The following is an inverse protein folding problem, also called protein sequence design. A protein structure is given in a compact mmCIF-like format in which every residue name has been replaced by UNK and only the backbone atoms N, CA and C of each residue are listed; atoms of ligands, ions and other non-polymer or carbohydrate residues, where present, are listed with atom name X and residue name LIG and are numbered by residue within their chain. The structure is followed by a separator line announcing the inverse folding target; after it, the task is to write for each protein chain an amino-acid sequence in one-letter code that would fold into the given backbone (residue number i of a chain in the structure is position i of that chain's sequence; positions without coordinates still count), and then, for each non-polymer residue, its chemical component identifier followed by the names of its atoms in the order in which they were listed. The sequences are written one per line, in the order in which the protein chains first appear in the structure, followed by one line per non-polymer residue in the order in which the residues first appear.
data_IF_178920023608
#
_entry.id   IF_178920023608
#
_cell.length_a   1.000
_cell.length_b   1.000
_cell.length_c   1.000
_cell.angle_alpha   90.00
_cell.angle_beta   90.00
_cell.angle_gamma   90.00
#
_symmetry.space_group_name_H-M   'P 1'
#
loop_
_entity.id
_entity.type
_entity.pdbx_description
1 polymer ?
#
# COMPACT_ATOMS: atom_id res chain seq x y z
N UNK A 1 15.19 10.36 4.32
CA UNK A 1 15.28 9.05 4.75
C UNK A 1 15.10 8.50 6.19
N UNK A 2 15.93 8.55 6.91
CA UNK A 2 15.74 8.42 8.29
C UNK A 2 14.34 8.45 9.09
N UNK A 3 13.32 9.05 8.13
CA UNK A 3 12.30 9.35 8.81
C UNK A 3 10.44 9.09 7.82
N UNK A 4 11.14 8.05 7.11
CA UNK A 4 9.87 7.11 6.18
C UNK A 4 9.24 6.25 7.14
N UNK A 5 8.22 6.10 7.15
CA UNK A 5 7.07 5.25 7.88
C UNK A 5 7.87 4.07 7.76
N UNK A 6 7.70 3.43 6.45
CA UNK A 6 8.58 1.92 5.96
C UNK A 6 10.25 1.77 7.00
N UNK A 7 10.77 3.02 6.88
CA UNK A 7 11.93 3.38 7.83
C UNK A 7 12.35 2.59 9.08
N UNK A 8 11.01 3.72 10.02
CA UNK A 8 10.66 3.42 11.33
C UNK A 8 10.26 1.81 11.88
N UNK A 9 9.31 1.28 10.84
CA UNK A 9 8.99 0.15 11.10
C UNK A 9 10.23 -0.72 10.87
N UNK A 10 10.55 -1.03 9.71
CA UNK A 10 12.18 -1.86 10.04
C UNK A 10 12.51 -1.42 11.25
N UNK A 11 13.06 -0.63 11.86
CA UNK A 11 13.52 -0.33 13.06
C UNK A 11 13.08 -1.01 14.58
N UNK A 12 11.69 -0.55 14.13
CA UNK A 12 10.82 -0.97 15.20
C UNK A 12 10.55 -2.59 14.80
N UNK A 13 10.57 -3.44 14.13
CA UNK A 13 10.63 -4.52 14.27
C UNK A 13 11.65 -5.72 14.72
N UNK A 14 13.02 -4.49 13.98
CA UNK A 14 14.29 -5.13 14.68
C UNK A 14 14.42 -4.77 16.64
N UNK A 15 14.16 -4.02 16.50
CA UNK A 15 13.94 -3.63 18.16
C UNK A 15 12.75 -4.19 19.54
N UNK A 16 12.07 -4.91 18.38
CA UNK A 16 10.89 -6.10 19.43
C UNK A 16 11.29 -7.44 18.58
N UNK A 17 12.71 -7.38 18.14
CA UNK A 17 13.13 -9.19 17.84
C UNK A 17 12.63 -9.98 16.82
N UNK A 18 11.94 -8.85 15.91
CA UNK A 18 11.62 -9.34 14.60
C UNK A 18 12.21 -8.81 13.50
N UNK A 19 13.25 -9.96 12.37
CA UNK A 19 14.18 -9.72 11.30
C UNK A 19 13.52 -9.68 10.50
N UNK A 20 12.58 -8.81 9.66
CA UNK A 20 12.07 -8.66 8.48
C UNK A 20 12.80 -7.31 7.54
N UNK A 21 13.17 -7.44 6.64
CA UNK A 21 12.92 -5.74 5.48
C UNK A 21 12.15 -5.54 5.54
N UNK A 22 12.10 -4.68 5.37
CA UNK A 22 10.52 -3.47 5.03
C UNK A 22 10.93 -2.46 3.52
N UNK A 23 10.79 -2.99 2.55
CA UNK A 23 10.64 -2.09 1.12
C UNK A 23 9.95 -1.09 1.14
N UNK A 24 10.10 0.11 0.98
CA UNK A 24 9.05 1.28 0.48
C UNK A 24 8.67 1.07 -1.21
N UNK A 25 8.01 0.51 -1.42
CA UNK A 25 6.84 0.72 -2.79
C UNK A 25 6.18 1.88 -2.69
N UNK A 26 6.17 2.97 -1.87
CA UNK A 26 4.86 4.30 -1.94
C UNK A 26 5.78 5.00 -2.64
N UNK A 27 4.63 5.48 -3.82
CA UNK A 27 4.74 6.28 -4.38
C UNK A 27 4.29 7.95 -3.97
N UNK A 28 4.39 9.35 -4.22
CA UNK A 28 4.00 10.20 -3.08
C UNK A 28 3.03 10.91 -4.49
N UNK A 29 1.59 11.21 -4.10
CA UNK A 29 0.43 11.06 -4.98
C UNK A 29 -0.18 9.96 -5.52
N UNK A 30 0.53 9.17 -5.52
CA UNK A 30 -0.19 7.68 -6.28
C UNK A 30 -1.84 7.63 -5.71
N UNK A 31 -2.92 7.60 -6.59
CA UNK A 31 -3.93 7.33 -6.78
C UNK A 31 -4.03 5.65 -6.75
N UNK A 32 -5.19 5.16 -6.21
CA UNK A 32 -5.68 3.58 -6.74
C UNK A 32 -5.25 3.01 -7.96
N UNK A 33 -5.57 3.89 -9.04
CA UNK A 33 -5.83 3.80 -10.34
C UNK A 33 -4.13 3.24 -10.96
N UNK A 34 -3.12 4.42 -10.55
CA UNK A 34 -2.10 4.70 -10.83
C UNK A 34 -1.06 3.26 -10.30
N UNK A 35 -1.46 2.90 -8.76
CA UNK A 35 -0.94 1.93 -8.15
C UNK A 35 -1.63 0.39 -8.54
N UNK A 36 -2.63 0.34 -9.21
CA UNK A 36 -3.07 -0.58 -9.84
C UNK A 36 -2.68 -0.79 -11.39
N UNK A 37 -1.97 0.27 -12.04
CA UNK A 37 -0.73 0.35 -13.12
C UNK A 37 0.22 -0.43 -13.07
N UNK A 38 0.67 -0.08 -11.59
CA UNK A 38 2.14 -0.56 -11.48
C UNK A 38 2.33 -1.90 -10.04
N UNK A 39 0.96 -2.11 -9.79
CA UNK A 39 1.57 -3.36 -8.77
C UNK A 39 2.10 -4.58 -8.98
N UNK A 40 1.89 -4.78 -10.67
CA UNK A 40 2.60 -6.33 -10.82
C UNK A 40 3.72 -5.94 -11.08
N UNK A 41 4.71 -4.84 -11.07
CA UNK A 41 6.27 -4.77 -11.03
C UNK A 41 7.02 -4.24 -9.32
N UNK A 42 5.21 -4.39 -8.33
CA UNK A 42 5.66 -3.88 -6.70
C UNK A 42 6.06 -5.72 -6.48
N UNK A 43 4.32 -6.37 -7.05
CA UNK A 43 5.05 -7.93 -6.64
C UNK A 43 6.15 -8.90 -7.46
N UNK A 44 7.11 -8.07 -8.16
CA UNK A 44 7.99 -9.19 -8.98
C UNK A 44 9.33 -8.58 -8.21
N UNK A 45 8.90 -8.21 -6.93
CA UNK A 45 9.81 -8.26 -5.78
C UNK A 45 10.37 -9.63 -5.25
N UNK A 46 11.35 -10.32 -5.40
CA UNK A 46 11.59 -11.67 -4.42
C UNK A 46 11.31 -11.71 -3.21
N UNK A 47 10.95 -12.88 -2.73
CA UNK A 47 10.27 -13.16 -1.17
C UNK A 47 9.62 -12.06 -0.35
N UNK A 48 8.56 -11.58 -0.87
CA UNK A 48 7.36 -10.72 -0.56
C UNK A 48 6.65 -11.63 0.52
N UNK A 49 6.88 -11.20 1.76
CA UNK A 49 6.30 -12.60 2.85
C UNK A 49 4.83 -12.06 3.51
N UNK A 50 4.59 -10.80 3.28
CA UNK A 50 3.58 -9.84 3.37
C UNK A 50 3.53 -8.13 2.90
N UNK A 51 2.15 -7.73 2.58
CA UNK A 51 1.56 -6.43 2.07
C UNK A 51 1.08 -5.78 3.29
N UNK A 52 2.06 -3.97 3.55
CA UNK A 52 0.93 -3.37 3.80
C UNK A 52 0.33 -2.16 2.87
N UNK A 53 -0.75 -2.43 2.64
CA UNK A 53 -1.85 -1.59 1.65
C UNK A 53 -1.69 -0.46 1.96
N UNK A 54 -1.81 0.99 2.23
CA UNK A 54 -1.91 1.91 2.02
C UNK A 54 -1.84 3.33 1.13
N UNK A 55 -3.37 3.07 0.62
CA UNK A 55 -4.19 4.01 -0.51
C UNK A 55 -5.48 4.55 -1.01
N UNK A 56 -5.70 5.78 -1.57
CA UNK A 56 -7.07 5.90 -1.57
C UNK A 56 -6.76 7.49 -1.24
N UNK A 57 -5.80 8.10 -0.51
CA UNK A 57 -6.00 9.33 0.28
C UNK A 57 -5.41 10.68 -0.96
N UNK A 58 -4.89 10.44 -2.00
CA UNK A 58 -5.27 11.05 -3.16
C UNK A 58 -6.35 11.06 -4.09
N UNK A 59 -6.85 9.76 -3.86
CA UNK A 59 -8.53 9.67 -4.82
C UNK A 59 -9.15 11.06 -4.01
N UNK A 60 -9.01 10.53 -2.83
CA UNK A 60 -10.05 11.23 -1.85
C UNK A 60 -9.65 12.88 -2.27
N UNK A 61 -8.78 13.35 -2.18
CA UNK A 61 -8.02 14.69 -2.62
C UNK A 61 -8.52 15.32 -3.50
N UNK A 62 -8.87 13.84 -4.93
CA UNK A 62 -9.05 14.64 -6.27
C UNK A 62 -10.19 14.57 -6.56
N UNK A 63 -11.15 14.49 -5.64
CA UNK A 63 -13.04 14.02 -5.75
C UNK A 63 -13.12 12.68 -6.71
N UNK A 64 -12.29 11.92 -6.96
CA UNK A 64 -13.01 10.54 -7.31
C UNK A 64 -13.83 9.63 -7.17
N UNK A 65 -14.44 9.38 -7.43
CA UNK A 65 -15.85 8.77 -7.47
C UNK A 65 -14.95 7.43 -6.21
N UNK A 66 -16.03 7.41 -4.99
CA UNK A 66 -16.03 6.12 -4.31
C UNK A 66 -15.75 4.71 -4.88
N UNK A 67 -16.42 4.40 -5.99
CA UNK A 67 -17.11 3.18 -6.11
C UNK A 67 -16.30 2.94 -7.32
N UNK A 68 -15.11 4.09 -7.84
CA UNK A 68 -13.89 3.31 -8.53
C UNK A 68 -13.00 3.70 -7.82
N UNK A 69 -12.61 4.13 -6.47
CA UNK A 69 -11.60 3.95 -5.55
C UNK A 69 -11.39 2.58 -5.59
N UNK A 70 -12.45 2.24 -4.75
CA UNK A 70 -13.28 0.35 -3.88
C UNK A 70 -13.06 -0.53 -5.38
N UNK A 71 -13.60 -0.52 -6.55
CA UNK A 71 -12.96 -1.17 -7.46
C UNK A 71 -11.60 -1.26 -7.97
N UNK A 72 -10.40 0.04 -7.75
CA UNK A 72 -9.50 -0.09 -7.91
C UNK A 72 -8.82 -0.78 -6.94
N UNK A 73 -9.11 -0.85 -5.21
CA UNK A 73 -8.31 -1.56 -4.20
C UNK A 73 -9.27 -3.03 -4.47
N UNK A 74 -9.93 -3.46 -4.61
CA UNK A 74 -10.26 -4.99 -4.77
C UNK A 74 -9.16 -5.07 -5.72
N UNK A 75 -9.14 -4.53 -6.87
CA UNK A 75 -8.41 -5.24 -8.02
C UNK A 75 -6.61 -5.55 -7.81
N UNK A 76 -6.41 -4.53 -6.98
CA UNK A 76 -5.16 -4.17 -6.61
C UNK A 76 -5.33 -6.09 -5.37
N UNK A 77 -5.94 -5.84 -4.92
CA UNK A 77 -5.87 -7.24 -3.43
C UNK A 77 -6.26 -8.92 -4.46
N UNK A 78 -6.70 -8.38 -5.60
CA UNK A 78 -6.87 -10.10 -6.29
C UNK A 78 -5.83 -10.37 -6.46
N UNK A 79 -5.00 -9.05 -6.81
CA UNK A 79 -3.52 -9.56 -7.88
C UNK A 79 -2.67 -10.21 -6.67
N UNK A 80 -2.77 -9.56 -5.00
CA UNK A 80 -1.94 -9.88 -4.69
C UNK A 80 -2.27 -11.44 -3.74
N UNK A 81 -3.54 -11.49 -3.48
CA UNK A 81 -4.15 -12.70 -3.01
C UNK A 81 -3.62 -13.90 -4.60
N UNK A 82 -3.99 -13.61 -5.75
CA UNK A 82 -3.34 -14.93 -6.92
C UNK A 82 -1.70 -14.64 -6.64
N UNK A 83 -1.31 -14.29 -5.84
CA UNK A 83 0.24 -14.59 -5.20
C UNK A 83 0.54 -15.53 -3.90
N UNK A 84 -0.58 -15.56 -3.27
CA UNK A 84 -0.83 -16.28 -1.72
C UNK A 84 -0.67 -15.36 -0.41
N UNK A 85 0.01 -14.08 -1.10
CA UNK A 85 0.90 -13.11 -0.28
C UNK A 85 -0.52 -11.98 0.73
N UNK A 86 -0.56 -12.68 2.10
CA UNK A 86 -0.81 -12.16 2.95
C UNK A 86 -0.98 -10.78 2.86
N UNK A 87 -2.02 -9.94 2.88
CA UNK A 87 -2.56 -8.42 2.99
C UNK A 87 -3.05 -7.60 3.85
N UNK A 88 -2.56 -6.33 4.40
CA UNK A 88 -2.87 -5.60 5.38
C UNK A 88 -3.22 -4.35 4.93
N UNK A 89 -4.62 -4.15 4.51
CA UNK A 89 -5.16 -3.21 3.60
C UNK A 89 -5.58 -1.89 5.36
N UNK A 90 -4.95 -0.77 5.20
CA UNK A 90 -4.60 0.30 6.17
C UNK A 90 -5.71 1.36 5.62
N UNK A 91 -6.94 1.28 6.07
CA UNK A 91 -8.10 2.29 5.55
C UNK A 91 -7.74 3.43 5.97
N UNK A 92 -8.20 4.48 4.98
CA UNK A 92 -8.11 5.78 4.90
C UNK A 92 -9.05 6.67 5.27
N UNK A 93 -9.05 7.47 6.06
CA UNK A 93 -10.55 8.58 5.78
C UNK A 93 -10.14 9.72 5.22
N UNK A 94 -11.87 9.95 4.56
CA UNK A 94 -11.93 10.82 3.45
C UNK A 94 -11.70 12.21 4.66
N UNK A 95 -11.19 13.42 4.32
CA UNK A 95 -11.23 14.37 4.48
C UNK A 95 -12.27 15.16 4.57
N UNK A 96 -12.02 15.73 5.93
CA UNK A 96 -13.89 16.43 6.40
C UNK A 96 -14.34 17.62 5.03
N UNK A 97 -14.05 18.20 4.47
CA UNK A 97 -13.77 19.29 3.14
C UNK A 97 -13.68 18.92 2.17
N UNK A 98 -14.49 18.05 1.43
CA UNK A 98 -14.61 17.55 0.34
C UNK A 98 -15.98 18.40 -0.17
#
# INVERSE_FOLDING_TARGET
MRQSYPSQLEKKLRDNGYFYSVENAGVSGDTTAQLLDRIEWVLAGDNITAIILTIGSNDAFQSKNPADIKANIVKILDQIEQRGIPVLLVGMKAPLNL
#
